data_IF_708615332908
#
_entry.id   IF_708615332908
#
_cell.length_a   1.000
_cell.length_b   1.000
_cell.length_c   1.000
_cell.angle_alpha   90.00
_cell.angle_beta   90.00
_cell.angle_gamma   90.00
#
_symmetry.space_group_name_H-M   'P 1'
#
loop_
_entity.id
_entity.type
_entity.pdbx_description
1 polymer ?
#
# COMPACT_ATOMS: atom_id res chain seq x y z
N UNK A 1 -5.29 -5.49 27.11
CA UNK A 1 -4.71 -5.32 25.84
C UNK A 1 -4.68 -5.98 24.86
N UNK A 2 -5.62 -6.24 24.01
CA UNK A 2 -5.81 -6.87 22.90
C UNK A 2 -4.10 -6.84 21.76
N UNK A 3 -3.35 -7.43 22.37
CA UNK A 3 -2.06 -6.67 21.13
C UNK A 3 -2.34 -8.23 19.79
N UNK A 4 -1.98 -7.79 18.55
CA UNK A 4 -2.51 -9.03 17.62
C UNK A 4 -1.16 -9.71 17.71
N UNK A 5 0.05 -9.42 18.09
CA UNK A 5 1.21 -10.26 18.65
C UNK A 5 0.13 -11.94 18.67
N UNK A 6 -0.15 -11.52 19.89
CA UNK A 6 -0.90 -12.83 20.61
C UNK A 6 -1.53 -13.86 19.60
N UNK A 7 -1.58 -13.45 18.71
CA UNK A 7 -2.52 -14.86 17.28
C UNK A 7 -1.13 -15.84 16.57
N UNK A 8 0.15 -14.91 16.83
CA UNK A 8 1.26 -15.39 16.41
C UNK A 8 2.34 -16.24 17.75
N UNK A 9 2.07 -16.08 18.85
CA UNK A 9 2.68 -16.74 19.82
C UNK A 9 1.96 -17.60 20.73
N UNK A 10 2.68 -18.52 21.52
CA UNK A 10 1.83 -19.59 22.46
C UNK A 10 1.51 -18.44 23.48
N UNK A 11 0.87 -18.72 24.69
CA UNK A 11 0.33 -17.87 25.48
C UNK A 11 1.82 -17.13 26.31
N UNK A 12 2.73 -18.60 26.61
CA UNK A 12 3.85 -18.99 27.26
C UNK A 12 4.89 -18.35 27.01
N UNK A 13 5.12 -17.94 25.40
CA UNK A 13 5.86 -17.07 24.87
C UNK A 13 5.83 -15.72 25.02
N UNK A 14 4.16 -15.32 24.79
CA UNK A 14 3.73 -13.88 24.91
C UNK A 14 4.34 -13.26 25.98
N UNK A 15 4.05 -14.14 27.41
CA UNK A 15 4.28 -13.70 28.72
C UNK A 15 5.65 -13.86 29.01
N UNK A 16 6.35 -14.49 28.84
CA UNK A 16 7.82 -14.94 29.31
C UNK A 16 9.08 -13.88 28.06
N UNK A 17 8.93 -13.68 26.84
CA UNK A 17 9.79 -13.08 25.90
C UNK A 17 10.12 -11.43 26.45
N UNK A 18 11.40 -11.15 26.22
CA UNK A 18 11.35 -9.84 26.54
C UNK A 18 10.63 -8.80 24.72
N UNK A 19 10.37 -7.74 25.11
CA UNK A 19 9.38 -7.26 23.87
C UNK A 19 10.08 -7.52 22.58
N UNK A 20 11.63 -6.97 22.52
CA UNK A 20 12.20 -7.31 20.68
C UNK A 20 11.70 -8.75 20.71
N UNK A 21 12.06 -9.27 21.47
CA UNK A 21 12.31 -10.77 20.89
C UNK A 21 11.07 -10.92 20.66
N UNK A 22 10.21 -10.92 21.60
CA UNK A 22 8.56 -11.52 21.22
C UNK A 22 7.51 -10.90 19.73
N UNK A 23 8.24 -9.33 19.45
CA UNK A 23 7.68 -8.95 18.19
C UNK A 23 8.19 -9.52 17.27
N UNK A 24 9.40 -9.78 17.08
CA UNK A 24 10.30 -10.46 16.26
C UNK A 24 10.03 -11.74 15.97
N UNK A 25 9.74 -12.26 16.80
CA UNK A 25 9.10 -14.02 16.57
C UNK A 25 7.88 -13.96 15.80
N UNK A 26 6.64 -13.31 16.77
CA UNK A 26 5.75 -12.88 16.12
C UNK A 26 5.45 -12.43 14.40
N UNK A 27 6.52 -11.26 14.30
CA UNK A 27 6.97 -11.11 12.99
C UNK A 27 6.87 -12.17 11.81
N UNK A 28 7.79 -13.17 12.40
CA UNK A 28 8.77 -14.41 11.46
C UNK A 28 8.06 -14.76 11.62
N UNK A 29 6.90 -15.53 12.40
CA UNK A 29 5.89 -16.54 11.96
C UNK A 29 4.37 -16.30 10.87
N UNK A 30 4.07 -14.72 11.39
CA UNK A 30 3.46 -14.02 10.21
C UNK A 30 3.76 -14.14 8.67
N UNK A 31 5.07 -13.74 8.51
CA UNK A 31 5.77 -13.72 7.48
C UNK A 31 5.99 -15.23 6.58
N UNK A 32 6.30 -16.36 7.29
CA UNK A 32 6.38 -17.67 7.29
C UNK A 32 4.96 -18.38 7.11
N UNK A 33 4.16 -18.42 7.17
CA UNK A 33 2.64 -18.82 7.51
C UNK A 33 2.48 -19.25 6.27
N UNK A 34 2.47 -20.70 5.85
CA UNK A 34 2.29 -21.51 5.26
C UNK A 34 1.07 -21.67 3.67
N UNK A 35 -0.04 -20.94 4.29
CA UNK A 35 -1.08 -20.32 3.31
C UNK A 35 -1.81 -19.12 3.73
N UNK A 36 -1.40 -18.58 2.76
CA UNK A 36 -2.21 -17.13 2.38
C UNK A 36 -3.58 -16.92 1.65
N UNK A 37 -4.36 -16.53 1.54
CA UNK A 37 -5.52 -16.40 0.84
C UNK A 37 -5.29 -15.39 -0.34
N UNK A 38 -5.73 -15.73 -1.39
CA UNK A 38 -6.04 -14.80 -2.76
C UNK A 38 -5.80 -13.48 -2.11
N UNK A 39 -6.70 -13.00 -1.26
CA UNK A 39 -6.93 -12.13 -1.58
C UNK A 39 -5.28 -11.28 -0.37
N UNK A 40 -5.07 -12.02 0.64
CA UNK A 40 -4.12 -11.61 1.57
C UNK A 40 -3.06 -11.77 0.82
N UNK A 41 -2.66 -12.60 -0.06
CA UNK A 41 -1.37 -12.69 -1.15
C UNK A 41 -1.68 -11.19 -2.67
N UNK A 42 -2.68 -10.70 -2.57
CA UNK A 42 -2.32 -9.48 -3.30
C UNK A 42 -2.27 -8.26 -2.56
N UNK A 43 -3.19 -8.17 -1.07
CA UNK A 43 -2.60 -6.97 -0.25
C UNK A 43 -1.09 -6.80 0.33
N UNK A 44 -0.48 -8.31 0.31
CA UNK A 44 1.03 -8.16 0.47
C UNK A 44 1.91 -7.73 -1.02
N UNK A 45 1.34 -7.91 -2.46
CA UNK A 45 2.04 -7.07 -3.41
C UNK A 45 1.14 -5.49 -3.72
N UNK A 46 0.22 -5.24 -3.15
CA UNK A 46 0.09 -3.59 -2.74
C UNK A 46 1.15 -3.00 -2.15
N UNK A 47 1.38 -3.76 -0.92
CA UNK A 47 2.18 -2.91 0.01
C UNK A 47 4.02 -3.02 -0.43
N UNK A 48 3.80 -4.26 -1.05
CA UNK A 48 5.61 -4.19 -1.90
C UNK A 48 5.46 -3.03 -2.75
N UNK A 49 4.20 -2.49 -3.66
CA UNK A 49 4.45 -1.68 -4.81
C UNK A 49 4.15 -0.53 -3.81
N UNK A 50 3.42 -0.15 -2.79
CA UNK A 50 3.04 1.00 -2.10
C UNK A 50 5.37 1.32 -1.97
N UNK A 51 5.61 0.18 -1.16
CA UNK A 51 6.82 0.74 -0.63
C UNK A 51 7.95 0.60 -1.26
N UNK A 52 7.89 0.43 -2.67
CA UNK A 52 8.39 1.36 -3.59
C UNK A 52 8.38 2.66 -4.29
N UNK A 53 7.01 3.24 -4.40
CA UNK A 53 6.60 4.30 -4.45
C UNK A 53 6.90 5.40 -3.15
N UNK A 54 7.04 5.05 -2.18
CA UNK A 54 7.28 5.81 -0.62
C UNK A 54 8.78 5.52 -0.64
N UNK A 55 9.51 4.47 -1.12
CA UNK A 55 10.87 4.73 -1.42
C UNK A 55 11.59 5.79 -2.45
N UNK A 56 10.56 6.00 -3.16
CA UNK A 56 10.94 7.07 -3.87
C UNK A 56 10.42 8.46 -3.87
N UNK A 57 9.79 8.61 -2.80
CA UNK A 57 9.12 9.81 -2.04
C UNK A 57 8.01 10.31 -2.41
N UNK A 58 7.14 8.94 -3.01
CA UNK A 58 5.57 9.61 -2.86
C UNK A 58 4.91 9.23 -1.71
N UNK A 59 4.09 10.09 -1.79
CA UNK A 59 2.71 10.15 -0.38
C UNK A 59 2.02 8.68 -1.21
N UNK A 60 1.58 7.48 -0.40
CA UNK A 60 1.25 6.43 -1.12
C UNK A 60 -0.29 6.38 -0.12
N UNK A 61 -1.48 6.34 -0.51
CA UNK A 61 -2.91 6.12 -0.09
C UNK A 61 -3.00 4.65 -0.47
N UNK A 62 -3.50 3.74 0.47
CA UNK A 62 -3.90 2.16 0.47
C UNK A 62 -4.96 2.07 0.19
N UNK A 63 -5.80 1.98 -1.08
CA UNK A 63 -7.40 2.22 -1.05
C UNK A 63 -8.05 0.50 -0.82
N UNK A 64 -6.93 -0.51 -1.37
CA UNK A 64 -8.03 -1.95 -1.19
C UNK A 64 -8.05 -2.07 0.88
N UNK A 65 -7.07 -1.64 1.36
CA UNK A 65 -7.48 -2.12 2.60
C UNK A 65 -8.62 -0.87 3.89
N UNK A 66 -8.93 0.03 2.94
CA UNK A 66 -10.36 1.42 3.13
C UNK A 66 -11.39 1.35 3.45
N UNK A 67 -12.02 0.52 1.96
CA UNK A 67 -13.35 0.60 1.27
C UNK A 67 -13.49 -0.76 0.81
N UNK A 68 -12.96 -1.70 0.78
CA UNK A 68 -13.11 -3.32 0.52
C UNK A 68 -13.94 -3.25 -1.48
N UNK A 69 -14.97 -3.70 -1.48
CA UNK A 69 -15.58 -3.85 -2.73
C UNK A 69 -16.02 -1.96 -3.61
N UNK A 70 -15.52 -1.25 -2.70
CA UNK A 70 -15.72 -0.05 -3.81
C UNK A 70 -14.37 0.81 -3.88
N UNK A 71 -13.47 -0.21 -4.05
CA UNK A 71 -11.75 0.51 -4.50
C UNK A 71 -12.12 1.08 -6.42
N UNK A 72 -13.10 0.33 -6.70
CA UNK A 72 -12.97 0.31 -7.87
C UNK A 72 -11.98 -0.21 -9.08
N UNK A 73 -11.56 -0.85 -8.68
CA UNK A 73 -10.16 -1.25 -9.21
C UNK A 73 -8.78 -0.40 -9.27
N UNK A 74 -8.62 0.72 -8.17
CA UNK A 74 -7.69 1.10 -7.67
C UNK A 74 -7.30 0.70 -6.54
N UNK A 75 -5.84 0.33 -6.12
CA UNK A 75 -5.66 -0.55 -5.04
C UNK A 75 -4.55 0.68 -4.27
N UNK A 76 -3.74 1.68 -4.99
CA UNK A 76 -2.59 2.95 -4.68
C UNK A 76 -3.23 4.13 -5.18
N UNK A 77 -3.50 5.31 -4.38
CA UNK A 77 -3.12 6.43 -5.05
C UNK A 77 -1.92 6.94 -4.38
N UNK A 78 -0.56 7.56 -5.58
CA UNK A 78 0.39 7.99 -5.03
C UNK A 78 0.87 9.66 -5.47
N UNK A 79 1.14 10.32 -4.92
CA UNK A 79 1.23 11.81 -5.22
C UNK A 79 2.73 11.82 -4.71
N UNK A 80 2.89 12.77 -5.66
CA UNK A 80 4.33 13.56 -5.86
C UNK A 80 4.75 14.53 -6.26
N UNK A 81 5.01 15.64 -5.39
CA UNK A 81 4.98 16.98 -6.49
C UNK A 81 3.53 17.17 -7.03
N UNK A 82 3.26 17.84 -8.41
CA UNK A 82 2.25 17.63 -9.07
C UNK A 82 1.73 16.31 -9.70
N UNK A 83 2.25 15.30 -9.76
CA UNK A 83 1.70 14.22 -10.32
C UNK A 83 0.64 13.19 -9.43
N UNK A 84 0.42 12.25 -9.75
CA UNK A 84 -0.63 11.57 -9.10
C UNK A 84 -0.78 10.25 -10.26
N UNK A 85 -0.22 9.19 -9.41
CA UNK A 85 -0.37 7.78 -10.07
C UNK A 85 -1.54 7.12 -9.44
N UNK A 86 -2.83 6.74 -10.19
CA UNK A 86 -3.75 5.94 -9.83
C UNK A 86 -2.99 4.32 -10.82
N UNK A 87 -2.77 3.82 -9.12
CA UNK A 87 -1.88 1.99 -9.57
C UNK A 87 -3.29 1.21 -9.35
N UNK A 88 -2.87 0.20 -10.13
CA UNK A 88 -3.76 -1.26 -9.54
C UNK A 88 -2.32 -2.28 -9.71
N UNK A 89 -2.82 -2.88 -8.65
CA UNK A 89 -1.43 -4.14 -8.89
C UNK A 89 -2.50 -5.62 -8.62
N UNK A 90 -1.42 -6.42 -9.40
CA UNK A 90 -2.29 -7.81 -9.67
C UNK A 90 -0.91 -8.55 -9.48
N UNK A 91 -1.47 -9.24 -8.36
CA UNK A 91 0.02 -10.65 -7.82
C UNK A 91 -1.28 -12.28 -8.75
N UNK A 92 -0.65 -12.28 -9.63
CA UNK A 92 -1.00 -13.90 -10.36
C UNK A 92 -0.03 -14.52 -10.84
N UNK A 93 0.12 -15.94 -11.15
CA UNK A 93 1.23 -16.82 -11.09
C UNK A 93 1.61 -16.17 -12.80
N UNK A 94 2.67 -17.20 -13.09
CA UNK A 94 3.32 -16.82 -14.37
C UNK A 94 2.40 -17.65 -15.61
N UNK A 95 1.83 -18.29 -15.25
CA UNK A 95 0.59 -19.14 -16.44
C UNK A 95 -0.50 -18.01 -17.14
N UNK A 96 -0.67 -17.19 -15.98
CA UNK A 96 -1.67 -15.91 -16.63
C UNK A 96 -1.22 -14.98 -16.96
N UNK A 97 -2.03 -14.19 -18.10
CA UNK A 97 -1.99 -13.02 -18.25
C UNK A 97 -2.78 -11.76 -18.09
N UNK A 98 -2.36 -10.39 -18.01
CA UNK A 98 -3.02 -9.43 -17.88
C UNK A 98 -3.74 -9.12 -19.21
N UNK A 99 -5.28 -8.77 -19.60
CA UNK A 99 -5.84 -8.81 -20.48
C UNK A 99 -6.25 -7.13 -20.76
N UNK A 100 -7.05 -6.65 -21.75
CA UNK A 100 -7.24 -5.82 -22.31
C UNK A 100 -8.36 -5.17 -21.13
N UNK A 101 -9.36 -5.78 -20.67
CA UNK A 101 -10.71 -5.63 -19.36
C UNK A 101 -10.19 -5.08 -18.23
N UNK A 102 -8.92 -5.50 -18.01
CA UNK A 102 -7.93 -5.04 -17.07
C UNK A 102 -7.75 -3.74 -17.01
N UNK A 103 -7.05 -3.36 -18.32
CA UNK A 103 -6.24 -1.90 -18.37
C UNK A 103 -7.47 -0.79 -18.67
N UNK A 104 -8.58 -1.63 -19.16
CA UNK A 104 -10.02 -0.20 -19.08
C UNK A 104 -10.56 -0.38 -18.05
N UNK A 105 -10.14 -1.26 -16.95
CA UNK A 105 -10.92 -0.83 -15.86
C UNK A 105 -10.08 0.27 -15.28
N UNK A 106 -8.91 -0.13 -15.06
CA UNK A 106 -8.14 0.68 -14.73
C UNK A 106 -7.99 2.58 -14.93
N UNK A 107 -8.26 2.59 -16.41
CA UNK A 107 -8.31 3.44 -17.53
C UNK A 107 -9.57 4.41 -17.06
N UNK A 108 -10.73 3.51 -17.16
CA UNK A 108 -12.00 4.55 -16.61
C UNK A 108 -12.15 4.85 -14.94
N UNK A 109 -11.88 4.00 -14.00
CA UNK A 109 -11.68 4.55 -12.99
C UNK A 109 -10.67 6.04 -12.53
N UNK A 110 -9.46 5.94 -13.53
CA UNK A 110 -8.94 6.99 -13.86
C UNK A 110 -9.09 7.99 -13.72
N UNK A 111 -10.12 7.68 -15.10
CA UNK A 111 -11.35 8.91 -15.59
C UNK A 111 -11.44 9.23 -14.25
N UNK A 112 -12.81 8.75 -13.56
CA UNK A 112 -13.36 8.85 -12.60
C UNK A 112 -12.86 9.55 -11.23
N UNK A 113 -11.50 9.18 -10.92
CA UNK A 113 -11.25 9.67 -9.66
C UNK A 113 -10.54 11.60 -10.39
N UNK A 114 -10.23 11.70 -11.31
CA UNK A 114 -9.89 12.61 -11.76
C UNK A 114 -11.08 13.72 -11.70
N UNK A 115 -12.13 13.46 -12.65
CA UNK A 115 -13.46 13.79 -12.30
C UNK A 115 -13.99 14.15 -11.07
N UNK A 116 -13.70 13.19 -9.81
CA UNK A 116 -14.18 13.44 -8.90
C UNK A 116 -13.41 14.05 -7.83
N UNK A 117 -12.37 14.52 -7.74
CA UNK A 117 -10.88 14.83 -7.05
C UNK A 117 -10.00 15.56 -7.49
N UNK A 118 -9.75 15.88 -8.89
CA UNK A 118 -8.89 16.77 -9.47
C UNK A 118 -9.90 17.55 -10.12
N UNK A 119 -10.86 17.63 -11.13
CA UNK A 119 -10.98 18.59 -11.73
C UNK A 119 -11.98 19.94 -11.52
N UNK A 120 -11.71 21.19 -11.67
CA UNK A 120 -13.13 21.94 -11.21
C UNK A 120 -13.92 22.34 -12.47
N UNK A 121 -13.60 21.77 -13.64
CA UNK A 121 -14.81 21.55 -14.69
C UNK A 121 -14.98 20.48 -14.93
N UNK A 122 -14.85 19.29 -14.87
CA UNK A 122 -15.62 17.50 -14.30
C UNK A 122 -15.49 17.82 -16.14
N UNK A 123 -14.81 18.10 -16.71
CA UNK A 123 -14.45 17.68 -18.59
C UNK A 123 -13.93 16.54 -18.63
N UNK A 124 -14.29 15.95 -19.39
CA UNK A 124 -12.94 14.57 -20.21
C UNK A 124 -12.07 15.48 -20.67
N UNK A 125 -11.89 16.31 -21.84
CA UNK A 125 -11.26 17.12 -22.16
C UNK A 125 -9.86 17.16 -21.48
N UNK A 126 -10.37 18.04 -20.31
CA UNK A 126 -9.65 18.46 -18.93
C UNK A 126 -8.43 17.26 -18.41
N UNK A 127 -9.46 16.21 -18.56
CA UNK A 127 -8.75 14.97 -18.13
C UNK A 127 -7.58 14.75 -19.48
N UNK A 128 -7.83 14.42 -20.57
CA UNK A 128 -6.73 14.01 -21.76
C UNK A 128 -5.67 15.37 -21.57
N UNK A 129 -5.98 16.55 -21.38
CA UNK A 129 -4.96 17.40 -20.96
C UNK A 129 -4.14 17.12 -19.59
N UNK A 130 -4.40 16.90 -18.45
CA UNK A 130 -3.61 16.42 -17.02
C UNK A 130 -3.52 14.97 -17.49
N UNK A 131 -3.52 14.10 -18.11
CA UNK A 131 -3.07 12.93 -18.80
C UNK A 131 -1.36 12.98 -19.52
N UNK A 132 -1.80 14.30 -20.53
CA UNK A 132 -0.63 14.38 -21.85
C UNK A 132 0.61 15.37 -20.55
N UNK A 133 -0.02 16.34 -19.82
CA UNK A 133 1.10 16.72 -19.03
C UNK A 133 1.13 16.16 -17.56
N UNK A 134 1.10 14.81 -17.30
CA UNK A 134 1.62 13.52 -16.73
C UNK A 134 1.25 14.52 -15.44
N UNK A 135 0.03 14.95 -15.06
CA UNK A 135 -0.65 15.29 -14.22
C UNK A 135 -1.53 14.09 -13.55
N UNK A 136 -1.88 13.52 -13.81
CA UNK A 136 -2.13 12.13 -14.07
C UNK A 136 -2.20 11.09 -14.37
N UNK A 137 -1.53 9.63 -14.02
CA UNK A 137 -1.01 8.68 -14.92
C UNK A 137 -1.80 7.14 -14.03
N UNK A 138 -2.28 6.41 -15.26
CA UNK A 138 -2.79 5.38 -14.82
C UNK A 138 -1.71 4.04 -15.19
N UNK A 139 -1.40 3.85 -13.67
CA UNK A 139 -0.22 2.43 -13.72
C UNK A 139 -0.52 1.04 -13.78
N UNK A 140 -0.38 -0.02 -14.32
CA UNK A 140 -0.93 -0.75 -13.96
C UNK A 140 0.29 -2.25 -13.52
N UNK A 141 0.82 -2.50 -12.29
CA UNK A 141 1.46 -3.22 -11.57
C UNK A 141 1.01 -4.52 -11.96
N UNK A 142 1.98 -5.67 -12.30
CA UNK A 142 1.41 -7.06 -12.39
C UNK A 142 2.90 -7.87 -12.00
N UNK A 143 2.77 -8.96 -11.32
CA UNK A 143 3.82 -10.29 -11.23
C UNK A 143 3.78 -11.41 -12.54
N UNK A 144 2.98 -10.63 -13.66
CA UNK A 144 2.92 -11.59 -14.84
C UNK A 144 2.87 -10.38 -15.92
N UNK A 145 3.04 -11.35 -17.11
CA UNK A 145 2.96 -10.46 -18.53
C UNK A 145 1.56 -9.49 -18.57
N UNK A 146 1.19 -9.02 -19.89
CA UNK A 146 0.07 -8.53 -20.56
C UNK A 146 0.28 -9.04 -21.70
N UNK A 147 -1.19 -9.51 -22.09
CA UNK A 147 -1.40 -9.99 -23.57
C UNK A 147 -0.84 -8.69 -24.68
N UNK A 148 -0.65 -9.43 -25.91
CA UNK A 148 -0.77 -8.47 -26.90
C UNK A 148 -1.55 -7.14 -26.80
N UNK A 149 -3.01 -7.74 -26.95
CA UNK A 149 -4.09 -6.43 -27.21
C UNK A 149 -4.23 -6.30 -26.01
N UNK A 150 -3.58 -6.16 -24.47
CA UNK A 150 -3.72 -5.33 -23.39
C UNK A 150 -2.42 -4.31 -23.77
N UNK A 151 -1.62 -4.95 -23.86
CA UNK A 151 -0.48 -3.64 -24.48
C UNK A 151 -0.90 -2.60 -25.46
N UNK A 152 -1.33 -3.03 -26.68
CA UNK A 152 -2.36 -2.00 -27.67
C UNK A 152 -3.22 -1.12 -26.66
N UNK A 153 -3.77 -1.82 -25.77
CA UNK A 153 -5.01 -0.65 -25.19
C UNK A 153 -4.26 0.48 -24.21
N UNK A 154 -3.18 -0.19 -23.59
CA UNK A 154 -2.23 0.44 -22.56
C UNK A 154 -1.44 1.47 -23.25
N UNK A 155 -0.70 1.20 -24.88
CA UNK A 155 -0.36 2.22 -25.07
C UNK A 155 -1.61 3.55 -26.07
N UNK A 156 -2.72 2.89 -26.46
CA UNK A 156 -3.46 3.97 -26.99
C UNK A 156 -4.23 4.71 -26.00
N UNK A 157 -4.09 4.56 -24.69
CA UNK A 157 -4.68 5.06 -23.44
C UNK A 157 -3.71 5.61 -22.08
N UNK A 158 -3.11 5.81 -22.88
CA UNK A 158 -1.61 6.11 -21.83
C UNK A 158 -1.43 5.88 -20.95
N UNK A 159 -2.33 3.98 -20.32
CA UNK A 159 -1.31 3.68 -19.30
C UNK A 159 0.06 3.00 -18.94
N UNK A 160 0.40 2.66 -18.22
CA UNK A 160 1.86 2.60 -18.10
C UNK A 160 1.89 0.94 -17.26
N UNK A 161 2.04 0.07 -18.09
CA UNK A 161 2.08 -1.25 -17.69
C UNK A 161 3.72 -1.73 -17.08
N UNK A 162 3.52 -2.20 -15.48
CA UNK A 162 5.08 -2.87 -15.16
C UNK A 162 4.84 -4.08 -14.81
N UNK A 163 6.03 -4.70 -15.23
CA UNK A 163 5.85 -5.98 -15.01
C UNK A 163 6.94 -6.00 -13.84
N UNK A 164 6.54 -6.83 -12.47
CA UNK A 164 7.23 -6.59 -10.94
C UNK A 164 6.76 -7.16 -10.29
N UNK A 165 8.60 -8.29 -10.73
CA UNK A 165 8.16 -9.29 -9.45
C UNK A 165 8.47 -9.13 -8.17
N UNK A 166 7.38 -9.85 -6.92
CA UNK A 166 7.64 -9.47 -5.61
C UNK A 166 8.84 -9.67 -5.23
N UNK A 167 9.96 -9.06 -4.44
CA UNK A 167 11.10 -9.21 -4.08
C UNK A 167 11.20 -9.12 -2.45
N UNK A 168 12.19 -9.55 -1.86
CA UNK A 168 12.27 -8.79 -0.73
C UNK A 168 12.16 -7.22 -0.09
N UNK A 169 11.86 -6.99 0.94
CA UNK A 169 11.62 -5.64 1.07
C UNK A 169 11.62 -5.69 2.42
N UNK A 170 11.78 -4.55 3.40
CA UNK A 170 11.74 -4.18 5.17
C UNK A 170 9.95 -4.00 5.23
N UNK A 171 9.55 -4.27 6.05
CA UNK A 171 8.10 -4.43 6.16
C UNK A 171 7.31 -3.86 7.72
N UNK A 172 8.14 -3.96 8.41
CA UNK A 172 8.52 -2.82 9.52
C UNK A 172 8.14 -1.45 8.95
N UNK A 173 6.82 -0.70 9.56
CA UNK A 173 6.42 0.48 9.45
C UNK A 173 6.88 1.61 10.39
N UNK A 174 7.94 2.69 10.71
CA UNK A 174 8.58 3.65 11.77
C UNK A 174 7.64 4.90 11.09
N UNK A 175 7.00 5.27 11.72
CA UNK A 175 6.59 6.42 11.88
C UNK A 175 6.27 7.33 12.62
N UNK A 176 6.57 9.09 12.87
CA UNK A 176 6.44 10.14 13.50
C UNK A 176 4.78 10.41 13.68
N UNK A 177 4.48 10.14 14.65
CA UNK A 177 2.67 10.54 15.11
C UNK A 177 2.52 12.14 14.43
N UNK A 178 2.03 12.77 13.69
CA UNK A 178 2.08 14.24 13.19
C UNK A 178 1.96 15.16 14.83
N UNK A 179 0.89 14.46 15.40
CA UNK A 179 -0.05 15.60 16.67
C UNK A 179 0.97 15.14 18.20
N UNK A 180 1.65 13.89 18.33
CA UNK A 180 2.08 13.76 19.55
C UNK A 180 3.45 13.87 19.36
N UNK A 181 4.23 13.65 18.21
CA UNK A 181 5.47 13.59 17.68
C UNK A 181 6.28 11.99 18.36
N UNK A 182 5.16 11.38 18.51
CA UNK A 182 5.95 9.92 18.71
C UNK A 182 6.10 9.35 17.76
N UNK A 183 7.60 8.24 18.47
CA UNK A 183 7.43 7.61 17.49
C UNK A 183 7.50 6.40 17.62
N UNK A 184 6.48 5.84 16.59
CA UNK A 184 6.01 4.60 16.58
C UNK A 184 6.48 3.58 15.65
N UNK A 185 6.39 1.98 15.82
CA UNK A 185 6.51 0.95 15.01
C UNK A 185 5.52 -0.05 14.55
N UNK A 186 4.99 0.18 13.65
CA UNK A 186 3.90 -0.86 13.19
C UNK A 186 4.21 -1.70 12.44
N UNK A 187 3.52 -3.10 12.70
CA UNK A 187 3.74 -4.36 12.11
C UNK A 187 2.67 -5.06 10.97
N UNK A 188 3.18 -5.69 10.04
CA UNK A 188 2.26 -5.51 8.84
C UNK A 188 0.80 -6.26 9.34
N UNK A 189 0.52 -7.33 10.96
CA UNK A 189 -0.83 -7.32 11.05
C UNK A 189 -1.52 -6.31 12.13
N UNK A 190 -0.74 -5.37 12.07
CA UNK A 190 -1.34 -4.06 12.97
C UNK A 190 -2.68 -3.41 12.64
N UNK A 191 -3.77 -3.00 13.63
CA UNK A 191 -4.63 -1.94 12.47
C UNK A 191 -4.40 -1.23 11.38
N UNK A 192 -3.53 -0.53 12.32
CA UNK A 192 -3.23 0.43 11.05
C UNK A 192 -2.08 0.73 10.44
N UNK A 193 -2.12 -0.25 10.30
CA UNK A 193 -0.11 -0.46 9.18
C UNK A 193 -1.04 -0.12 7.57
N UNK A 194 -1.78 -0.27 7.37
CA UNK A 194 -2.08 0.55 5.76
C UNK A 194 -2.73 1.40 5.87
N UNK A 195 -3.00 2.50 7.18
CA UNK A 195 -3.17 3.69 7.35
C UNK A 195 -1.80 4.39 7.28
N UNK A 196 -0.43 3.96 8.00
CA UNK A 196 0.38 4.73 8.43
C UNK A 196 1.09 4.71 6.78
N UNK A 197 1.45 5.66 6.90
CA UNK A 197 2.28 6.07 5.32
C UNK A 197 3.95 7.00 5.84
N UNK A 198 5.11 6.16 4.93
CA UNK A 198 5.85 6.54 5.26
C UNK A 198 6.72 7.52 4.34
N UNK A 199 6.98 8.48 4.99
CA UNK A 199 7.85 9.96 4.41
C UNK A 199 9.19 9.77 5.82
N UNK A 200 10.30 9.37 4.30
CA UNK A 200 11.81 9.82 4.84
C UNK A 200 12.38 11.48 4.94
N UNK A 201 11.72 12.07 4.45
CA UNK A 201 11.87 13.53 4.23
C UNK A 201 11.54 13.91 6.08
N UNK A 202 10.36 13.39 6.97
CA UNK A 202 10.00 13.48 7.95
C UNK A 202 11.58 12.48 9.24
N UNK A 203 12.05 11.83 8.91
CA UNK A 203 12.70 10.84 9.02
C UNK A 203 12.17 9.45 10.05
N UNK A 204 11.16 9.31 9.01
CA UNK A 204 10.40 7.70 9.31
C UNK A 204 11.39 7.10 8.09
N UNK A 205 11.07 5.46 8.40
CA UNK A 205 11.71 4.77 7.47
C UNK A 205 10.95 3.22 7.95
N UNK A 206 11.72 2.26 6.85
CA UNK A 206 10.86 0.91 6.88
C UNK A 206 11.92 -0.05 7.64
N UNK A 207 11.90 -0.52 8.70
CA UNK A 207 13.00 -1.30 9.51
C UNK A 207 12.53 -2.90 8.79
N UNK A 208 14.18 -2.97 9.02
CA UNK A 208 14.22 -4.86 8.62
C UNK A 208 13.76 -5.73 10.00
N UNK A 209 14.41 -5.32 10.83
CA UNK A 209 13.84 -6.06 12.43
C UNK A 209 13.49 -4.94 13.39
N UNK A 210 12.88 -5.90 14.77
CA UNK A 210 12.08 -5.00 15.50
C UNK A 210 13.36 -4.12 16.08
N UNK A 211 14.36 -5.33 16.36
CA UNK A 211 15.53 -4.33 17.30
C UNK A 211 15.87 -2.93 16.34
N UNK A 212 16.21 -3.24 15.25
CA UNK A 212 16.35 -1.80 13.92
C UNK A 212 15.26 -0.58 14.51
N UNK A 213 13.85 -0.76 14.46
CA UNK A 213 13.40 0.02 15.01
C UNK A 213 13.79 0.25 16.17
N UNK A 214 13.15 0.02 17.65
CA UNK A 214 13.70 -0.02 18.97
C UNK A 214 15.22 0.78 19.49
N UNK A 215 16.03 0.34 18.42
CA UNK A 215 17.81 1.20 18.60
C UNK A 215 17.21 2.33 18.03
N UNK A 216 16.41 2.82 16.69
CA UNK A 216 15.96 3.91 16.35
C UNK A 216 14.82 4.71 17.15
N UNK A 217 14.49 4.34 18.36
CA UNK A 217 13.86 5.09 19.29
C UNK A 217 12.30 5.28 19.16
N UNK A 218 12.15 4.04 18.27
CA UNK A 218 10.58 3.85 18.21
C UNK A 218 9.99 2.59 19.30
N UNK A 219 8.50 3.29 19.21
CA UNK A 219 8.23 2.04 20.70
C UNK A 219 7.01 1.36 19.41
N UNK A 220 6.55 0.18 19.90
CA UNK A 220 5.30 -0.52 19.28
C UNK A 220 4.41 -0.01 19.40
N UNK A 221 3.34 0.28 18.09
CA UNK A 221 2.30 0.65 18.27
C UNK A 221 1.36 0.00 19.19
N UNK A 222 0.50 0.42 19.67
CA UNK A 222 -0.69 0.36 20.69
C UNK A 222 -1.58 -0.14 19.86
N UNK A 223 -2.69 -0.62 20.30
CA UNK A 223 -4.15 -0.94 19.72
C UNK A 223 -4.77 0.26 19.91
N UNK A 224 -5.39 1.37 18.82
CA UNK A 224 -6.27 1.63 18.78
C UNK A 224 -7.69 1.73 19.30
N UNK A 225 -8.42 2.27 20.57
CA UNK A 225 -9.55 1.88 20.56
C UNK A 225 -10.53 3.23 20.28
N UNK A 226 -10.12 4.00 19.08
CA UNK A 226 -11.55 5.02 19.09
C UNK A 226 -11.99 4.56 17.29
N UNK A 227 -13.03 5.24 17.40
CA UNK A 227 -13.96 4.53 15.85
C UNK A 227 -13.69 4.95 15.01
N UNK A 228 -12.92 4.16 13.75
CA UNK A 228 -12.43 4.40 12.74
C UNK A 228 -13.48 5.77 11.24
N UNK A 229 -14.66 5.62 12.20
CA UNK A 229 -15.66 6.56 11.28
C UNK A 229 -15.34 8.60 11.29
N UNK A 230 -14.35 8.32 12.73
CA UNK A 230 -13.96 9.88 12.42
C UNK A 230 -12.98 10.51 11.62
N UNK A 231 -12.03 10.11 11.58
CA UNK A 231 -11.00 9.76 10.75
C UNK A 231 -10.90 10.47 9.39
N UNK A 232 -12.03 9.65 8.36
CA UNK A 232 -12.20 10.36 7.05
C UNK A 232 -12.88 11.39 6.59
N UNK A 233 -13.50 12.19 8.11
CA UNK A 233 -14.27 13.55 7.64
C UNK A 233 -13.65 14.68 7.88
N UNK A 234 -12.45 14.60 7.71
CA UNK A 234 -11.20 16.28 8.06
C UNK A 234 -10.13 15.75 7.22
N UNK A 235 -10.12 16.09 6.07
CA UNK A 235 -9.22 16.32 4.86
C UNK A 235 -9.76 16.26 3.48
#
# INVERSE_FOLDING_TARGET
VNDEAIRWLSPEEYNKLPDVEKYQRALDRYMKRPKKSSWEAGQEYERYIGYLYENDGFHVTYFGASEGLHDFGRDLICKKNDSIHIVQCKRWSSKKQIHEKHINQLFGTTVMYYLSEMSVTHTVDGFYQALNDKKIIPVFASTTGYSETALQFAKSLGVICKIKPMGPYPVIKCNINQSTHEHIYHLPFDQQYDHCVISKEQGEFYALTVQEAEDAGFRRAKRWKGNIQKYNAKN
#
